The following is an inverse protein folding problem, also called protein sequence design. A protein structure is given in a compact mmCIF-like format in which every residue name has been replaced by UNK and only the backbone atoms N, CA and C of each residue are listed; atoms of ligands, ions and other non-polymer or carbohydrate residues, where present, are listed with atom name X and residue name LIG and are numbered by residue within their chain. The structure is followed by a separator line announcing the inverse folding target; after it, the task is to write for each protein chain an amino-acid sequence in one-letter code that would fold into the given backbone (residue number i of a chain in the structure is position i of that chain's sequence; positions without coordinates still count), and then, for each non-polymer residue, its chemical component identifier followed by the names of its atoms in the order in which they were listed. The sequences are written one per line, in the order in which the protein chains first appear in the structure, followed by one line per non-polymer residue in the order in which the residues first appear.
data_IF_638682568879
#
_entry.id   IF_638682568879
#
_cell.length_a   1.000
_cell.length_b   1.000
_cell.length_c   1.000
_cell.angle_alpha   90.00
_cell.angle_beta   90.00
_cell.angle_gamma   90.00
#
_symmetry.space_group_name_H-M   'P 1'
#
loop_
_entity.id
_entity.type
_entity.pdbx_description
1 polymer ?
#
# COMPACT_ATOMS: atom_id res chain seq x y z
N UNK A 1 -2.65 2.40 3.03
CA UNK A 1 -0.92 1.97 3.57
C UNK A 1 -0.56 3.40 4.52
N UNK A 2 0.02 2.90 5.75
CA UNK A 2 0.73 3.70 6.37
C UNK A 2 1.77 2.99 7.13
N UNK A 3 3.21 3.69 7.34
CA UNK A 3 4.42 3.59 7.44
C UNK A 3 4.34 4.14 9.07
N UNK A 4 4.83 3.42 10.15
CA UNK A 4 4.80 3.62 11.28
C UNK A 4 6.48 3.06 11.79
N UNK A 5 7.35 4.64 12.40
CA UNK A 5 8.55 3.95 12.82
C UNK A 5 8.46 3.06 14.13
N UNK A 6 9.18 2.42 14.52
CA UNK A 6 9.53 1.48 15.54
C UNK A 6 10.20 2.04 16.65
N UNK A 7 10.55 3.33 16.88
CA UNK A 7 11.54 3.32 17.66
C UNK A 7 10.39 4.22 18.97
N UNK A 8 9.62 4.90 18.26
CA UNK A 8 7.90 6.00 19.01
C UNK A 8 6.67 5.58 18.22
N UNK A 9 6.70 4.50 17.68
CA UNK A 9 5.52 4.60 17.62
C UNK A 9 4.86 5.48 16.65
N UNK A 10 5.89 6.08 15.98
CA UNK A 10 4.71 7.76 15.19
C UNK A 10 4.56 7.46 14.05
N UNK A 11 3.28 7.47 12.89
CA UNK A 11 2.95 7.57 11.61
C UNK A 11 3.77 8.75 11.13
N UNK A 12 5.05 7.83 10.51
CA UNK A 12 6.10 8.74 9.44
C UNK A 12 5.29 8.80 8.15
N UNK A 13 4.67 8.23 7.57
CA UNK A 13 3.97 8.03 5.85
C UNK A 13 2.72 7.53 6.10
N UNK A 14 1.59 8.11 5.27
CA UNK A 14 0.01 7.18 4.71
C UNK A 14 0.00 7.40 3.47
N UNK A 15 -0.56 6.67 2.63
CA UNK A 15 -1.06 6.92 1.23
C UNK A 15 -2.34 6.07 1.15
N UNK A 16 -3.66 7.24 0.54
CA UNK A 16 -4.75 6.05 0.14
C UNK A 16 -4.88 5.28 -1.24
N UNK A 17 -5.07 3.88 -0.73
CA UNK A 17 -5.37 3.31 -2.18
C UNK A 17 -6.42 3.83 -2.54
N UNK A 18 -6.49 4.18 -4.25
CA UNK A 18 -7.73 4.58 -4.79
C UNK A 18 -7.51 3.62 -5.47
N UNK A 19 -9.30 3.71 -5.58
CA UNK A 19 -10.08 2.40 -6.18
C UNK A 19 -10.31 3.07 -7.72
N UNK A 20 -10.07 2.17 -8.84
CA UNK A 20 -9.90 2.50 -9.74
C UNK A 20 -11.79 2.75 -10.26
N UNK A 21 -11.71 3.98 -11.30
CA UNK A 21 -13.12 4.32 -11.54
C UNK A 21 -13.91 3.20 -12.11
N UNK A 22 -15.23 2.89 -11.92
CA UNK A 22 -16.01 2.04 -11.86
C UNK A 22 -15.82 0.84 -11.22
N UNK A 23 -15.36 0.80 -9.94
CA UNK A 23 -15.26 -0.48 -8.49
C UNK A 23 -15.76 0.34 -7.73
N UNK A 24 -17.03 -0.22 -7.21
CA UNK A 24 -17.64 -0.03 -5.75
C UNK A 24 -16.41 0.09 -4.62
N UNK A 25 -16.06 1.13 -4.06
CA UNK A 25 -15.25 0.75 -2.72
C UNK A 25 -16.11 -0.20 -1.72
N UNK A 26 -15.29 -0.82 -1.36
CA UNK A 26 -15.49 -2.44 0.05
C UNK A 26 -14.63 -1.53 0.95
N UNK A 27 -15.43 -1.06 2.09
CA UNK A 27 -14.71 -0.43 3.42
C UNK A 27 -14.24 -1.69 4.40
N UNK A 28 -14.60 -3.04 3.82
CA UNK A 28 -14.08 -3.98 4.52
C UNK A 28 -13.14 -5.38 3.17
N UNK A 29 -13.02 -4.62 2.44
CA UNK A 29 -11.80 -5.39 1.64
C UNK A 29 -10.86 -5.62 2.22
N UNK A 30 -10.11 -7.12 2.30
CA UNK A 30 -8.88 -7.32 2.34
C UNK A 30 -8.01 -6.90 1.97
N UNK A 31 -6.66 -6.29 2.12
CA UNK A 31 -5.64 -5.54 1.52
C UNK A 31 -4.41 -6.58 2.40
N UNK A 32 -3.90 -7.21 2.14
CA UNK A 32 -2.79 -7.85 1.82
C UNK A 32 -1.34 -7.11 1.69
N UNK A 33 -0.25 -6.82 2.33
CA UNK A 33 1.17 -5.98 1.80
C UNK A 33 2.48 -7.47 1.92
N UNK A 34 3.16 -7.67 1.03
CA UNK A 34 3.77 -8.31 0.86
C UNK A 34 5.64 -7.78 0.30
N UNK A 35 6.38 -7.33 0.92
CA UNK A 35 7.60 -6.62 0.49
C UNK A 35 8.43 -7.48 -0.35
N UNK A 36 9.07 -6.97 -1.26
CA UNK A 36 9.76 -7.52 -2.26
C UNK A 36 11.33 -8.24 -1.87
N UNK A 37 11.84 -9.02 -2.19
CA UNK A 37 13.68 -9.25 -1.37
C UNK A 37 14.46 -8.40 -1.37
N UNK A 38 14.09 -7.04 -2.46
CA UNK A 38 14.93 -5.86 -2.81
C UNK A 38 14.91 -4.94 -1.66
N UNK A 39 13.92 -5.44 -0.34
CA UNK A 39 13.61 -4.56 0.38
C UNK A 39 12.85 -2.73 0.07
N UNK A 40 13.26 -2.48 -1.37
CA UNK A 40 12.70 -1.48 -2.02
C UNK A 40 11.05 -1.31 -2.78
N UNK A 41 10.99 -2.25 -2.85
CA UNK A 41 8.99 -2.55 -3.02
C UNK A 41 8.45 -3.04 -2.72
N UNK A 42 7.26 -3.26 -2.38
CA UNK A 42 6.30 -4.02 -1.70
C UNK A 42 4.97 -4.08 -2.75
N UNK A 43 4.41 -5.17 -3.01
CA UNK A 43 3.12 -5.53 -3.42
C UNK A 43 2.06 -5.30 -2.66
N UNK A 44 0.81 -4.24 -3.33
CA UNK A 44 -0.44 -4.34 -2.36
C UNK A 44 -1.17 -4.98 -3.06
N UNK A 45 -1.81 -6.43 -2.74
CA UNK A 45 -3.16 -6.96 -3.10
C UNK A 45 -4.07 -6.30 -2.13
N UNK A 46 -5.25 -6.17 -3.27
CA UNK A 46 -6.54 -5.58 -2.59
C UNK A 46 -7.46 -6.38 -3.64
N UNK A 47 -8.77 -6.17 -2.88
CA UNK A 47 -10.20 -7.12 -3.72
C UNK A 47 -10.01 -6.67 -4.83
N UNK A 48 -10.05 -4.99 -5.47
CA UNK A 48 -10.51 -4.54 -6.12
C UNK A 48 -9.20 -4.38 -7.62
N UNK A 49 -7.90 -4.38 -6.76
CA UNK A 49 -6.95 -4.13 -7.21
C UNK A 49 -4.94 -4.65 -7.32
N UNK A 50 -4.10 -4.79 -8.21
CA UNK A 50 -3.02 -5.53 -7.59
C UNK A 50 -2.27 -4.12 -7.88
N UNK A 51 -1.33 -3.70 -7.32
CA UNK A 51 -0.07 -2.73 -7.45
C UNK A 51 1.30 -3.01 -6.77
N UNK A 52 2.15 -2.43 -7.37
CA UNK A 52 3.80 -2.75 -6.48
C UNK A 52 3.64 -1.08 -6.28
N UNK A 53 4.78 -0.91 -4.82
CA UNK A 53 4.90 0.84 -4.55
C UNK A 53 6.26 0.35 -4.09
N UNK A 54 6.70 1.51 -3.86
CA UNK A 54 8.34 2.08 -3.31
C UNK A 54 7.73 2.50 -1.78
N UNK A 55 9.49 1.92 -1.06
CA UNK A 55 9.03 1.69 0.67
C UNK A 55 9.08 3.08 1.05
N UNK A 56 9.86 3.63 0.80
CA UNK A 56 10.25 4.94 1.47
C UNK A 56 9.00 5.85 1.27
N UNK A 57 8.78 6.54 -0.22
CA UNK A 57 7.48 7.22 -0.91
C UNK A 57 6.31 6.82 -1.07
N UNK A 58 6.32 5.50 -0.60
CA UNK A 58 4.69 5.00 -0.81
C UNK A 58 4.61 5.35 -2.12
N UNK A 59 5.14 5.56 -3.44
CA UNK A 59 4.74 5.63 -4.48
C UNK A 59 4.25 4.49 -5.55
N UNK A 60 2.93 4.64 -6.14
CA UNK A 60 2.89 3.42 -6.82
C UNK A 60 3.87 3.82 -8.17
N UNK A 61 4.11 2.50 -8.46
CA UNK A 61 5.17 1.93 -9.53
C UNK A 61 4.25 1.84 -10.76
N UNK A 62 3.74 0.46 -10.62
CA UNK A 62 2.70 -0.27 -11.23
C UNK A 62 1.54 -0.52 -10.69
N UNK A 63 0.12 -0.49 -11.56
CA UNK A 63 -0.63 -0.91 -11.31
C UNK A 63 -1.63 -1.57 -12.28
#
# INVERSE_FOLDING_TARGET
ICVWGTDGWEKQRSRSLQVPAGRTPAPLAETRVQFHQDQTHFLVVHETQIAIYETTKLECVKQ
#
